data_IF_247848568186
#
_entry.id   IF_247848568186
#
_cell.length_a   1.000
_cell.length_b   1.000
_cell.length_c   1.000
_cell.angle_alpha   90.00
_cell.angle_beta   90.00
_cell.angle_gamma   90.00
#
_symmetry.space_group_name_H-M   'P 1'
#
loop_
_entity.id
_entity.type
_entity.pdbx_description
1 polymer ?
#
# COMPACT_ATOMS: atom_id res chain seq x y z
N UNK A 1 11.73 -4.99 -14.57
CA UNK A 1 11.40 -3.56 -13.87
C UNK A 1 10.24 -3.84 -13.92
N UNK A 2 9.26 -3.34 -12.46
CA UNK A 2 8.36 -3.54 -11.59
C UNK A 2 7.23 -2.27 -12.09
N UNK A 3 6.16 -2.33 -12.85
CA UNK A 3 5.35 -1.34 -13.55
C UNK A 3 4.71 -0.49 -11.73
N UNK A 4 4.96 -0.97 -11.38
CA UNK A 4 4.08 -0.75 -9.82
C UNK A 4 5.08 0.80 -9.36
N UNK A 5 6.50 0.30 -9.47
CA UNK A 5 7.76 1.10 -9.27
C UNK A 5 7.37 2.62 -10.13
N UNK A 6 7.64 2.19 -11.12
CA UNK A 6 7.81 3.16 -12.60
C UNK A 6 6.45 4.04 -12.12
N UNK A 7 5.57 3.91 -11.66
CA UNK A 7 4.43 4.38 -12.02
C UNK A 7 4.17 4.77 -9.98
N UNK A 8 5.37 5.08 -9.52
CA UNK A 8 4.94 5.06 -7.84
C UNK A 8 3.62 7.02 -7.39
N UNK A 9 4.56 7.93 -8.51
CA UNK A 9 4.02 8.84 -8.16
C UNK A 9 2.09 8.96 -8.47
N UNK A 10 2.10 7.84 -9.57
CA UNK A 10 0.56 7.79 -9.49
C UNK A 10 -0.28 6.85 -8.20
N UNK A 11 0.36 6.09 -7.73
CA UNK A 11 -0.45 5.80 -5.94
C UNK A 11 -1.39 6.83 -5.58
N UNK A 12 -2.88 6.63 -5.07
CA UNK A 12 -3.30 7.48 -4.51
C UNK A 12 -4.53 6.44 -3.83
N UNK A 13 -5.48 7.24 -2.59
CA UNK A 13 -6.40 6.61 -2.30
C UNK A 13 -7.95 7.55 -2.36
N UNK A 14 -9.17 7.32 -1.70
CA UNK A 14 -10.15 8.25 -1.68
C UNK A 14 -9.80 8.30 -0.01
N UNK A 15 -10.98 9.42 0.37
CA UNK A 15 -10.67 9.57 2.05
C UNK A 15 -11.36 8.59 3.01
N UNK A 16 -12.33 7.76 2.09
CA UNK A 16 -12.77 6.19 3.00
C UNK A 16 -11.31 5.04 3.31
N UNK A 17 -10.56 5.25 1.59
CA UNK A 17 -9.58 4.73 1.84
C UNK A 17 -8.49 5.06 3.16
N UNK A 18 -8.17 6.05 3.01
CA UNK A 18 -7.33 7.10 3.91
C UNK A 18 -7.69 6.44 5.18
N UNK A 19 -9.34 6.56 5.72
CA UNK A 19 -9.22 6.30 7.39
C UNK A 19 -9.20 4.53 7.33
N UNK A 20 -9.83 3.80 6.32
CA UNK A 20 -9.54 2.26 6.54
C UNK A 20 -8.22 1.93 6.95
N UNK A 21 -7.39 2.51 5.95
CA UNK A 21 -5.94 1.96 5.85
C UNK A 21 -5.66 2.84 7.17
N UNK A 22 -5.72 4.02 7.85
CA UNK A 22 -5.33 4.33 9.06
C UNK A 22 -5.51 3.49 10.42
N UNK A 23 -7.04 3.21 10.55
CA UNK A 23 -7.24 2.49 11.05
C UNK A 23 -6.60 0.80 11.30
N UNK A 24 -6.58 0.28 10.62
CA UNK A 24 -5.76 -1.11 9.78
C UNK A 24 -4.32 -1.28 10.18
N UNK A 25 -3.30 -0.26 10.05
CA UNK A 25 -2.31 -0.19 10.23
C UNK A 25 -2.09 0.78 11.42
N UNK A 26 -3.31 1.58 12.47
CA UNK A 26 -2.92 2.15 13.72
C UNK A 26 -1.99 3.08 13.45
N UNK A 27 -2.40 3.69 12.07
CA UNK A 27 -1.22 5.02 12.23
C UNK A 27 -2.08 6.61 12.94
N UNK A 28 -1.23 7.31 13.05
CA UNK A 28 -1.55 8.46 13.63
C UNK A 28 -2.38 9.58 13.06
N UNK A 29 -3.64 10.14 13.73
CA UNK A 29 -4.52 11.10 12.47
C UNK A 29 -3.40 12.09 11.81
N UNK A 30 -2.37 12.35 12.23
CA UNK A 30 -1.87 13.35 11.69
C UNK A 30 -0.55 12.46 10.45
N UNK A 31 -0.93 11.48 10.32
CA UNK A 31 -0.11 10.70 9.11
C UNK A 31 -0.88 10.81 7.59
N UNK A 32 0.14 10.99 7.09
CA UNK A 32 -0.02 11.10 5.21
C UNK A 32 -0.16 9.49 5.09
N UNK A 33 -1.27 9.22 4.80
CA UNK A 33 -1.30 7.43 4.50
C UNK A 33 -0.97 7.30 3.23
N UNK A 34 -1.11 7.92 2.26
CA UNK A 34 -0.77 7.71 1.13
C UNK A 34 1.04 7.57 1.17
N UNK A 35 1.54 8.53 1.54
CA UNK A 35 2.99 9.12 1.91
C UNK A 35 3.28 7.23 2.35
N UNK A 36 2.83 7.40 3.29
CA UNK A 36 3.48 5.44 4.18
C UNK A 36 3.10 4.77 3.74
N UNK A 37 2.25 4.53 2.56
CA UNK A 37 2.62 3.44 1.67
C UNK A 37 3.38 3.29 0.79
N UNK A 38 3.49 4.38 0.59
CA UNK A 38 4.57 4.70 -0.69
C UNK A 38 6.11 4.48 -0.37
N UNK A 39 6.02 4.58 0.98
CA UNK A 39 7.32 3.99 2.09
C UNK A 39 7.32 2.58 1.95
N UNK A 40 6.07 2.32 2.16
CA UNK A 40 5.83 0.72 2.59
C UNK A 40 7.13 -0.06 1.20
N UNK A 41 6.08 0.43 0.01
CA UNK A 41 6.52 -0.26 -1.20
C UNK A 41 7.54 -0.28 -1.77
N UNK A 42 8.34 0.89 -1.15
CA UNK A 42 9.83 1.32 -1.91
C UNK A 42 11.03 0.51 -1.11
N UNK A 43 10.45 -0.10 0.30
CA UNK A 43 11.29 -0.24 1.38
C UNK A 43 12.52 -1.72 0.51
N UNK A 44 13.61 -1.26 0.72
CA UNK A 44 14.60 -2.62 0.31
C UNK A 44 14.47 -4.02 0.24
N UNK A 45 13.38 -4.41 1.20
CA UNK A 45 12.85 -5.62 1.58
C UNK A 45 11.46 -5.69 1.30
N UNK A 46 11.03 -4.99 0.40
CA UNK A 46 9.71 -5.05 -0.21
C UNK A 46 9.07 -6.15 -1.33
N UNK A 47 8.58 -7.31 -0.71
CA UNK A 47 8.18 -8.06 -2.36
C UNK A 47 6.62 -7.56 -2.87
N UNK A 48 7.02 -7.50 -4.05
CA UNK A 48 5.79 -7.30 -4.50
C UNK A 48 5.34 -7.95 -6.02
N UNK A 49 4.18 -8.42 -5.40
CA UNK A 49 3.66 -10.07 -6.41
C UNK A 49 2.15 -8.85 -7.15
N UNK A 50 1.97 -9.32 -8.69
CA UNK A 50 1.28 -8.53 -9.60
C UNK A 50 0.20 -10.18 -9.34
N UNK A 51 -1.01 -10.54 -8.86
CA UNK A 51 -2.36 -11.11 -8.91
C UNK A 51 -3.38 -10.70 -9.57
N UNK A 52 -3.90 -10.98 -10.66
CA UNK A 52 -5.20 -10.40 -11.46
C UNK A 52 -4.93 -8.96 -11.61
N UNK A 53 -6.26 -8.68 -10.98
CA UNK A 53 -5.84 -6.65 -10.84
C UNK A 53 -5.00 -5.75 -10.61
N UNK A 54 -4.39 -6.41 -9.45
CA UNK A 54 -3.65 -6.08 -8.31
C UNK A 54 -2.58 -6.29 -7.77
N UNK A 55 -1.41 -5.14 -7.43
CA UNK A 55 0.20 -5.39 -6.89
C UNK A 55 -0.59 -5.82 -5.42
N UNK A 56 0.58 -6.44 -4.91
CA UNK A 56 0.39 -6.97 -3.83
C UNK A 56 1.89 -6.42 -2.92
N UNK A 57 2.31 -5.43 -2.30
CA UNK A 57 3.09 -4.98 -1.89
C UNK A 57 3.86 -5.17 -0.26
N UNK A 58 3.95 -6.56 0.41
CA UNK A 58 4.57 -6.79 1.55
C UNK A 58 5.89 -6.32 2.40
N UNK A 59 6.03 -5.52 3.00
CA UNK A 59 6.87 -5.19 3.93
C UNK A 59 7.00 -5.83 5.24
N UNK A 60 7.95 -5.98 5.88
CA UNK A 60 7.87 -5.82 7.43
C UNK A 60 6.44 -6.01 8.44
N UNK A 61 5.78 -7.41 7.44
CA UNK A 61 4.22 -7.69 8.24
C UNK A 61 3.23 -6.48 7.63
N UNK A 62 3.29 -6.03 7.14
CA UNK A 62 2.49 -5.42 6.16
C UNK A 62 2.08 -5.16 4.78
N UNK A 63 1.02 -5.29 4.38
CA UNK A 63 0.96 -5.71 2.91
C UNK A 63 -0.45 -4.46 2.51
N UNK A 64 0.38 -3.74 1.82
CA UNK A 64 -0.16 -2.95 0.79
C UNK A 64 -1.27 -2.81 -0.59
N UNK A 65 -2.42 -3.16 -0.95
CA UNK A 65 -3.11 -3.64 -2.24
C UNK A 65 -3.46 -2.90 -2.46
N UNK A 66 -2.72 -2.65 -4.05
CA UNK A 66 -2.62 -1.56 -5.02
C UNK A 66 -3.46 -2.48 -6.38
N UNK A 67 -4.66 -1.24 -6.94
CA UNK A 67 -5.37 -1.74 -8.25
C UNK A 67 -4.31 -1.36 -9.16
N UNK A 68 -4.31 -2.16 -10.10
CA UNK A 68 -2.71 -2.00 -10.87
C UNK A 68 -3.39 -1.26 -12.53
N UNK A 69 -4.56 -1.11 -12.51
CA UNK A 69 -4.87 -0.48 -13.47
C UNK A 69 -5.07 1.30 -13.01
N UNK A 70 -5.96 1.90 -12.07
CA UNK A 70 -5.70 3.22 -11.42
C UNK A 70 -4.93 3.30 -10.53
N UNK A 71 -4.25 2.59 -10.01
CA UNK A 71 -3.33 2.89 -8.88
C UNK A 71 -3.75 3.27 -7.60
N UNK A 72 -4.94 3.17 -7.49
CA UNK A 72 -5.94 3.57 -6.22
C UNK A 72 -5.12 2.33 -5.42
N UNK A 73 -5.19 2.59 -4.09
CA UNK A 73 -4.83 2.06 -2.85
C UNK A 73 -6.07 1.54 -2.46
N UNK A 74 -6.48 -0.05 -2.68
CA UNK A 74 -7.59 -0.42 -2.06
C UNK A 74 -7.57 -1.39 -0.73
N UNK A 75 -6.58 -1.33 -0.08
CA UNK A 75 -6.30 -1.58 1.19
C UNK A 75 -4.95 -1.48 1.47
N UNK A 76 -4.71 -1.66 2.84
CA UNK A 76 -3.59 -1.73 3.41
C UNK A 76 -3.41 -2.55 5.14
N UNK A 77 -2.99 -3.57 5.11
CA UNK A 77 -3.23 -3.95 6.78
C UNK A 77 -2.29 -4.93 6.95
N UNK A 78 -1.91 -4.83 8.53
CA UNK A 78 -0.83 -5.87 9.07
C UNK A 78 -1.03 -7.21 9.27
N UNK A 79 -0.37 -8.05 8.81
CA UNK A 79 -0.26 -9.62 9.10
C UNK A 79 0.47 -9.85 10.32
N UNK A 80 -0.84 -10.27 11.23
CA UNK A 80 -0.84 -10.91 12.18
C UNK A 80 -0.08 -12.14 12.74
N UNK A 81 1.15 -12.29 13.10
CA UNK A 81 1.68 -13.91 13.35
C UNK A 81 1.34 -13.46 15.03
N UNK A 82 0.63 -14.07 15.76
CA UNK A 82 0.33 -14.50 16.90
C UNK A 82 0.69 -15.96 16.92
#
# INVERSE_FOLDING_TARGET
MNDLLENISRIHTTEMGKDRIRRNLKLADDTDVVKYCVDVIMRDNCVITKQGKNWYAESDGEIITVNAHSYTIITAHAIHNS
#
